data_IF_771745847054
#
_entry.id   IF_771745847054
#
_cell.length_a   1.000
_cell.length_b   1.000
_cell.length_c   1.000
_cell.angle_alpha   90.00
_cell.angle_beta   90.00
_cell.angle_gamma   90.00
#
_symmetry.space_group_name_H-M   'P 1'
#
loop_
_entity.id
_entity.type
_entity.pdbx_description
1 polymer ?
#
# COMPACT_ATOMS: atom_id res chain seq x y z
N UNK A 1 11.43 36.55 -67.92
CA UNK A 1 11.13 37.43 -66.42
C UNK A 1 10.54 36.86 -65.59
N UNK A 2 10.89 36.36 -64.53
CA UNK A 2 10.56 35.53 -63.22
C UNK A 2 9.92 36.36 -62.32
N UNK A 3 8.49 36.91 -62.25
CA UNK A 3 8.12 37.79 -61.42
C UNK A 3 8.25 37.06 -60.07
N UNK A 4 8.56 37.65 -58.88
CA UNK A 4 8.69 37.29 -57.35
C UNK A 4 7.43 36.87 -56.72
N UNK A 5 7.21 35.77 -57.02
CA UNK A 5 5.60 35.39 -55.74
C UNK A 5 5.62 36.20 -54.78
N UNK A 6 4.36 36.84 -54.30
CA UNK A 6 3.89 37.55 -53.31
C UNK A 6 3.65 36.50 -52.14
N UNK A 7 4.52 36.26 -51.25
CA UNK A 7 4.16 35.37 -49.93
C UNK A 7 2.22 35.76 -49.57
N UNK A 8 1.46 35.63 -49.89
CA UNK A 8 -0.23 35.17 -48.80
C UNK A 8 0.84 35.38 -47.49
N UNK A 9 0.69 36.31 -46.76
CA UNK A 9 -0.06 36.28 -45.19
C UNK A 9 -0.70 35.63 -44.51
N UNK A 10 -0.62 34.99 -44.02
CA UNK A 10 -1.22 33.49 -43.30
C UNK A 10 -1.95 34.93 -42.45
N UNK A 11 -3.56 34.35 -42.43
CA UNK A 11 -4.28 35.26 -41.13
C UNK A 11 -3.63 35.51 -39.65
N UNK A 12 -3.27 36.62 -38.94
CA UNK A 12 -2.53 36.66 -37.98
C UNK A 12 -3.82 36.09 -37.02
N UNK A 13 -3.68 35.56 -36.18
CA UNK A 13 -4.78 35.27 -34.95
C UNK A 13 -4.58 36.43 -33.71
N UNK A 14 -5.52 37.01 -33.60
CA UNK A 14 -5.89 37.58 -32.51
C UNK A 14 -6.46 37.38 -30.97
N UNK A 15 -6.02 37.91 -30.34
CA UNK A 15 -6.88 37.61 -29.11
C UNK A 15 -6.95 38.88 -28.00
N UNK A 16 -7.55 39.25 -27.01
CA UNK A 16 -8.51 40.14 -26.28
C UNK A 16 -7.29 39.60 -25.24
N UNK A 17 -6.38 40.83 -24.74
CA UNK A 17 -6.00 40.55 -23.11
C UNK A 17 -7.17 40.78 -22.04
N UNK A 18 -6.99 40.48 -20.95
CA UNK A 18 -7.24 40.33 -20.34
C UNK A 18 -7.96 41.25 -19.03
N UNK A 19 -6.59 42.13 -19.16
CA UNK A 19 -6.09 43.30 -17.94
C UNK A 19 -6.07 44.14 -18.74
N UNK A 20 -5.83 44.63 -19.95
CA UNK A 20 -5.81 45.97 -20.89
C UNK A 20 -7.16 46.23 -22.01
N UNK A 21 -8.01 44.85 -21.89
CA UNK A 21 -8.90 44.98 -23.15
C UNK A 21 -9.22 45.29 -24.59
N UNK A 22 -7.54 45.20 -25.05
CA UNK A 22 -6.68 45.60 -26.35
C UNK A 22 -6.80 44.23 -26.62
N UNK A 23 -7.10 44.15 -28.15
CA UNK A 23 -6.72 43.03 -29.15
C UNK A 23 -5.55 43.10 -29.41
N UNK A 24 -4.36 41.77 -29.76
CA UNK A 24 -3.67 41.80 -30.01
C UNK A 24 -3.45 40.91 -30.63
N UNK A 25 -1.91 40.50 -31.14
CA UNK A 25 -2.24 39.43 -32.19
C UNK A 25 -1.33 38.49 -30.99
N UNK A 26 -1.41 37.04 -31.30
CA UNK A 26 -1.26 35.76 -30.45
C UNK A 26 0.66 36.14 -30.23
N UNK A 27 1.33 36.65 -30.63
CA UNK A 27 2.65 37.11 -30.63
C UNK A 27 3.15 37.44 -29.88
N UNK A 28 2.33 38.48 -29.18
CA UNK A 28 2.39 39.52 -27.72
C UNK A 28 1.75 38.72 -26.42
N UNK A 29 1.83 37.65 -26.71
CA UNK A 29 1.11 36.69 -25.61
C UNK A 29 1.78 35.78 -25.32
N UNK A 30 2.83 35.11 -23.75
CA UNK A 30 3.95 34.06 -23.75
C UNK A 30 2.97 32.85 -24.06
N UNK A 31 3.21 31.45 -24.43
CA UNK A 31 2.62 30.41 -24.19
C UNK A 31 2.38 29.90 -23.27
N UNK A 32 1.57 29.26 -22.98
CA UNK A 32 1.10 28.30 -21.92
C UNK A 32 0.99 26.54 -22.23
N UNK A 33 1.02 25.66 -21.49
CA UNK A 33 0.38 24.67 -21.18
C UNK A 33 -0.70 24.23 -20.12
N UNK A 34 -1.00 25.22 -19.35
CA UNK A 34 -2.53 25.63 -18.38
C UNK A 34 -3.41 25.13 -19.26
N UNK A 35 -4.32 25.08 -20.78
CA UNK A 35 -5.24 24.97 -21.11
C UNK A 35 -6.34 26.27 -19.98
N UNK A 36 -6.81 25.78 -18.70
CA UNK A 36 -7.41 26.86 -18.01
C UNK A 36 -6.99 28.10 -17.88
N UNK A 37 -6.34 29.08 -18.11
CA UNK A 37 -6.02 29.72 -17.93
C UNK A 37 -5.50 30.61 -19.41
N UNK A 38 -6.00 29.76 -20.55
CA UNK A 38 -5.72 30.33 -21.89
C UNK A 38 -7.33 30.27 -22.85
N UNK A 39 -7.75 30.96 -23.13
CA UNK A 39 -8.85 31.16 -24.09
C UNK A 39 -9.32 30.43 -25.39
N UNK A 40 -7.64 30.52 -25.76
CA UNK A 40 -6.92 29.99 -27.24
C UNK A 40 -6.49 28.53 -27.01
N UNK A 41 -6.25 28.11 -25.63
CA UNK A 41 -5.82 27.10 -25.02
C UNK A 41 -4.05 26.60 -25.48
N UNK A 42 -3.68 27.87 -25.95
CA UNK A 42 -2.09 28.04 -26.22
C UNK A 42 -1.17 29.15 -25.39
N UNK A 43 -1.80 30.43 -25.62
CA UNK A 43 -1.22 31.25 -24.62
C UNK A 43 -1.62 32.13 -23.54
N UNK A 44 -1.22 32.68 -22.73
CA UNK A 44 -1.68 33.34 -21.30
C UNK A 44 -2.93 34.00 -22.14
N UNK A 45 -3.60 34.73 -20.84
CA UNK A 45 -4.71 35.54 -21.46
C UNK A 45 -4.31 37.32 -20.71
N UNK A 46 -3.06 37.60 -20.96
CA UNK A 46 -2.64 38.91 -20.51
C UNK A 46 -1.30 38.85 -21.18
N UNK A 47 -1.55 40.02 -21.99
CA UNK A 47 -0.18 40.12 -22.82
C UNK A 47 1.14 40.62 -22.40
N UNK A 48 2.18 40.31 -23.12
CA UNK A 48 3.88 41.01 -22.88
C UNK A 48 4.01 42.48 -22.04
N UNK A 49 2.77 43.48 -22.95
CA UNK A 49 3.45 44.73 -22.12
C UNK A 49 2.58 45.08 -21.10
N UNK A 50 1.65 44.44 -20.59
CA UNK A 50 0.66 44.08 -19.41
C UNK A 50 1.51 43.89 -18.36
N UNK A 51 1.74 42.54 -18.47
CA UNK A 51 2.76 42.10 -17.74
C UNK A 51 4.32 42.95 -17.15
N UNK A 52 5.11 43.82 -18.58
CA UNK A 52 6.00 44.76 -17.93
C UNK A 52 5.40 45.42 -16.81
N UNK A 53 4.54 46.63 -17.62
CA UNK A 53 4.42 47.51 -16.87
C UNK A 53 3.23 47.36 -15.41
N UNK A 54 3.15 46.09 -15.31
CA UNK A 54 2.62 45.73 -13.53
C UNK A 54 3.65 45.21 -12.87
N UNK A 55 4.74 44.98 -13.03
CA UNK A 55 5.85 44.43 -12.79
C UNK A 55 7.34 45.73 -13.03
N UNK A 56 7.09 46.80 -12.71
CA UNK A 56 8.18 47.61 -12.73
C UNK A 56 7.84 48.58 -11.94
N UNK A 57 8.97 49.26 -11.45
CA UNK A 57 8.31 50.41 -10.08
C UNK A 57 8.24 51.52 -11.16
N UNK A 58 8.28 53.09 -10.36
CA UNK A 58 7.95 53.89 -11.27
C UNK A 58 9.51 54.40 -11.51
N UNK A 59 10.31 54.39 -11.00
CA UNK A 59 12.40 54.39 -10.91
C UNK A 59 12.11 53.36 -12.22
N UNK A 60 11.98 52.34 -12.69
CA UNK A 60 12.36 51.74 -13.52
C UNK A 60 13.02 50.04 -13.40
N UNK A 61 13.06 50.16 -11.88
CA UNK A 61 12.97 48.78 -11.37
C UNK A 61 12.30 47.73 -11.26
N UNK A 62 13.10 46.94 -11.26
CA UNK A 62 11.99 45.70 -11.37
C UNK A 62 11.50 45.36 -9.55
N UNK A 63 10.07 45.31 -9.32
CA UNK A 63 9.39 44.77 -8.74
C UNK A 63 9.29 43.33 -8.12
N UNK A 64 10.27 43.09 -7.25
CA UNK A 64 9.97 41.21 -7.50
C UNK A 64 8.43 41.10 -6.89
N UNK A 65 8.17 41.63 -5.94
CA UNK A 65 6.49 40.88 -5.07
C UNK A 65 5.64 41.04 -6.59
N UNK A 66 5.54 42.46 -7.26
CA UNK A 66 4.32 42.71 -8.29
C UNK A 66 4.52 42.06 -9.84
N UNK A 67 6.36 41.61 -9.86
CA UNK A 67 6.31 40.39 -10.59
C UNK A 67 5.50 38.85 -10.40
N UNK A 68 6.49 38.73 -9.39
CA UNK A 68 5.59 37.23 -8.54
C UNK A 68 3.95 37.18 -8.74
N UNK A 69 3.25 38.12 -8.48
CA UNK A 69 1.74 37.85 -8.47
C UNK A 69 1.45 37.83 -10.17
N UNK A 70 2.26 39.06 -11.32
CA UNK A 70 1.47 38.30 -12.41
C UNK A 70 2.33 37.12 -13.14
N UNK A 71 3.43 35.95 -12.40
CA UNK A 71 3.39 34.99 -12.81
C UNK A 71 2.38 34.12 -12.00
N UNK A 72 2.49 34.10 -10.58
CA UNK A 72 1.31 33.69 -10.12
C UNK A 72 -0.17 33.48 -11.38
N UNK A 73 -0.74 34.72 -11.48
CA UNK A 73 -1.50 35.17 -12.46
C UNK A 73 -1.49 34.17 -13.75
N UNK A 74 -0.29 33.94 -14.36
CA UNK A 74 -0.37 33.39 -15.58
C UNK A 74 0.33 31.71 -15.45
N UNK A 75 0.24 31.43 -14.14
CA UNK A 75 0.97 30.14 -13.76
C UNK A 75 2.25 29.80 -14.26
N UNK A 76 2.85 30.81 -14.14
CA UNK A 76 4.46 30.60 -14.79
C UNK A 76 5.06 30.50 -13.70
N UNK A 77 6.57 29.54 -13.58
CA UNK A 77 7.09 29.48 -12.34
C UNK A 77 8.02 30.57 -11.88
N UNK A 78 8.14 30.39 -10.68
CA UNK A 78 9.18 31.82 -10.21
C UNK A 78 10.30 31.25 -10.14
N UNK A 79 11.86 31.63 -10.64
CA UNK A 79 12.73 30.67 -10.80
C UNK A 79 14.11 31.53 -10.25
N UNK A 80 14.64 32.29 -9.12
CA UNK A 80 15.50 33.25 -8.82
C UNK A 80 16.70 33.40 -9.75
N UNK A 81 17.12 32.16 -10.01
CA UNK A 81 18.60 31.96 -10.81
C UNK A 81 18.29 32.36 -12.05
N UNK A 82 17.02 31.88 -12.73
CA UNK A 82 16.76 32.32 -14.20
C UNK A 82 16.33 34.43 -14.31
N UNK A 83 15.94 34.69 -13.50
CA UNK A 83 15.94 36.24 -12.96
C UNK A 83 17.20 36.65 -12.71
N UNK A 84 18.02 36.10 -12.02
CA UNK A 84 19.28 37.17 -11.72
C UNK A 84 19.99 36.53 -12.89
N UNK A 85 19.96 35.56 -13.59
CA UNK A 85 20.65 35.43 -15.25
C UNK A 85 20.28 36.39 -16.07
N UNK A 86 18.92 36.22 -15.85
CA UNK A 86 18.66 37.49 -16.60
C UNK A 86 18.87 39.08 -16.67
N UNK A 87 18.84 39.37 -15.01
CA UNK A 87 19.53 40.75 -14.74
C UNK A 87 21.17 41.29 -15.07
N UNK A 88 21.22 39.71 -15.32
CA UNK A 88 23.12 39.65 -15.34
C UNK A 88 23.45 40.01 -17.07
N UNK A 89 22.53 39.41 -17.64
CA UNK A 89 22.26 39.45 -19.24
C UNK A 89 22.16 40.74 -19.54
N UNK A 90 21.31 41.72 -19.58
CA UNK A 90 20.85 43.08 -19.24
C UNK A 90 21.49 43.84 -19.01
N UNK A 91 22.36 43.62 -17.86
CA UNK A 91 23.71 44.53 -17.35
C UNK A 91 24.77 44.54 -18.19
N UNK A 92 25.28 43.13 -18.44
CA UNK A 92 26.02 43.33 -19.80
C UNK A 92 25.44 44.04 -20.85
N UNK A 93 24.48 43.55 -21.46
CA UNK A 93 24.39 44.36 -22.76
C UNK A 93 24.12 45.59 -22.46
N UNK A 94 23.65 46.54 -21.65
CA UNK A 94 23.55 47.90 -21.23
C UNK A 94 25.26 47.96 -21.46
N UNK A 95 26.32 47.50 -20.79
CA UNK A 95 27.64 47.79 -20.90
C UNK A 95 28.87 47.61 -22.03
N UNK A 96 27.86 46.81 -22.69
CA UNK A 96 28.04 46.28 -23.95
C UNK A 96 27.26 47.61 -25.27
N UNK A 97 26.79 48.05 -25.18
CA UNK A 97 25.58 48.80 -26.06
C UNK A 97 25.23 48.14 -27.02
N UNK A 98 24.80 46.50 -26.88
CA UNK A 98 24.55 45.25 -28.09
C UNK A 98 24.19 43.91 -26.81
N UNK A 99 22.58 44.29 -27.45
CA UNK A 99 21.83 42.73 -26.91
C UNK A 99 20.77 43.64 -26.31
N UNK A 100 19.82 42.12 -26.28
CA UNK A 100 18.24 42.68 -25.22
C UNK A 100 18.74 43.67 -23.93
N UNK A 101 17.86 44.09 -23.73
CA UNK A 101 17.68 45.12 -22.34
C UNK A 101 16.40 44.65 -21.78
N UNK A 102 15.65 43.99 -21.91
CA UNK A 102 14.15 43.61 -21.44
C UNK A 102 14.55 42.25 -20.28
N UNK A 103 14.74 42.42 -19.22
CA UNK A 103 14.75 41.38 -18.12
C UNK A 103 13.86 40.72 -18.15
N UNK A 104 12.18 40.83 -18.07
CA UNK A 104 11.28 40.15 -18.10
C UNK A 104 11.46 39.29 -19.59
N UNK A 105 11.83 40.07 -20.82
CA UNK A 105 11.95 39.39 -21.71
C UNK A 105 13.44 38.14 -21.67
N UNK A 106 13.88 38.74 -21.45
CA UNK A 106 15.04 37.51 -20.87
C UNK A 106 14.83 36.38 -20.12
N UNK A 107 13.68 36.50 -18.84
CA UNK A 107 13.41 35.88 -17.94
C UNK A 107 12.13 34.76 -18.68
N UNK A 108 11.89 35.36 -19.59
CA UNK A 108 10.58 34.13 -20.01
C UNK A 108 12.01 33.59 -21.03
N UNK A 109 12.49 33.77 -21.96
CA UNK A 109 13.81 33.15 -22.97
C UNK A 109 13.83 32.30 -22.27
N UNK A 110 14.41 32.13 -20.73
CA UNK A 110 15.35 31.22 -20.42
C UNK A 110 14.45 30.13 -19.57
N UNK A 111 12.96 30.84 -18.93
CA UNK A 111 11.82 29.79 -18.57
C UNK A 111 11.54 29.23 -19.78
N UNK A 112 11.02 29.76 -20.58
CA UNK A 112 10.36 28.79 -21.68
C UNK A 112 11.43 28.21 -22.79
N UNK A 113 12.65 28.03 -22.44
CA UNK A 113 13.81 27.62 -23.13
C UNK A 113 13.84 26.29 -22.77
N UNK A 114 14.58 25.96 -21.42
CA UNK A 114 15.52 25.53 -20.50
C UNK A 114 14.55 24.04 -20.00
N UNK A 115 14.59 23.01 -20.42
CA UNK A 115 13.80 21.94 -19.55
C UNK A 115 12.94 21.48 -18.75
N UNK A 116 14.09 22.03 -17.89
CA UNK A 116 13.94 21.85 -16.25
C UNK A 116 12.88 22.97 -16.24
N UNK A 117 12.37 24.21 -16.41
CA UNK A 117 11.81 25.18 -16.12
C UNK A 117 10.44 25.32 -16.91
N UNK A 118 10.62 24.84 -17.98
CA UNK A 118 9.07 24.76 -18.88
C UNK A 118 8.08 23.55 -18.37
N UNK A 119 8.27 22.72 -17.21
CA UNK A 119 7.54 21.80 -16.90
C UNK A 119 6.95 22.59 -15.60
N UNK A 120 7.47 23.34 -15.14
CA UNK A 120 7.04 23.93 -13.56
C UNK A 120 5.85 24.75 -13.84
N UNK A 121 4.35 24.30 -12.68
CA UNK A 121 3.80 25.61 -12.57
C UNK A 121 4.41 26.55 -11.53
N UNK A 122 3.66 27.74 -10.95
CA UNK A 122 3.53 28.48 -9.83
C UNK A 122 3.82 27.80 -8.63
N UNK A 123 3.18 26.74 -8.38
CA UNK A 123 2.68 26.27 -6.91
C UNK A 123 4.12 25.60 -6.87
N UNK A 124 4.40 24.40 -8.18
CA UNK A 124 5.72 23.54 -7.95
C UNK A 124 6.99 24.42 -7.76
N UNK A 125 7.41 25.67 -8.57
CA UNK A 125 8.58 26.73 -8.44
C UNK A 125 8.64 27.25 -6.83
N UNK A 126 7.31 27.55 -5.84
CA UNK A 126 7.34 28.39 -4.93
C UNK A 126 7.53 27.10 -3.79
N UNK A 127 7.14 25.93 -3.92
CA UNK A 127 7.18 24.95 -3.35
C UNK A 127 8.67 24.35 -2.64
N UNK A 128 9.55 24.42 -4.32
CA UNK A 128 10.73 23.80 -4.56
C UNK A 128 11.82 25.19 -3.60
N UNK A 129 11.30 26.66 -4.21
CA UNK A 129 11.83 27.99 -2.95
C UNK A 129 11.92 27.51 -2.02
N UNK A 130 10.73 27.67 -1.15
CA UNK A 130 10.56 27.41 0.35
C UNK A 130 10.99 26.17 1.03
N UNK A 131 11.75 25.28 0.14
CA UNK A 131 11.74 23.66 0.42
C UNK A 131 13.78 24.26 0.58
N UNK A 132 14.09 25.10 0.27
CA UNK A 132 15.48 26.04 0.00
C UNK A 132 16.08 25.05 -0.58
N UNK A 133 15.56 24.20 -1.48
CA UNK A 133 15.94 23.23 -2.87
C UNK A 133 16.64 23.63 -4.11
N UNK A 134 17.64 23.73 -4.33
CA UNK A 134 18.04 24.91 -5.55
C UNK A 134 17.04 23.63 -6.96
N UNK A 135 16.54 24.43 -7.86
CA UNK A 135 16.16 23.71 -8.92
C UNK A 135 17.01 23.05 -10.05
N UNK A 136 18.16 23.04 -9.22
CA UNK A 136 19.38 22.58 -10.74
C UNK A 136 19.65 21.18 -9.83
N UNK A 137 19.19 20.68 -8.58
CA UNK A 137 19.39 19.96 -8.02
C UNK A 137 18.10 19.00 -8.17
N UNK A 138 17.14 19.48 -8.16
CA UNK A 138 15.68 19.16 -8.41
C UNK A 138 15.32 18.70 -9.90
N UNK A 139 16.22 18.43 -11.19
CA UNK A 139 16.41 18.34 -12.47
C UNK A 139 17.78 16.99 -12.13
N UNK A 140 19.03 16.80 -11.82
CA UNK A 140 19.32 15.23 -11.13
C UNK A 140 18.15 14.34 -10.36
N UNK A 141 17.65 14.96 -9.72
CA UNK A 141 16.75 14.04 -9.30
C UNK A 141 15.23 14.09 -9.46
N UNK A 142 14.97 15.09 -11.03
CA UNK A 142 13.72 14.10 -11.62
C UNK A 142 14.24 12.52 -12.20
N UNK A 143 13.57 11.98 -11.71
CA UNK A 143 13.49 10.65 -11.84
C UNK A 143 12.42 11.17 -13.63
N UNK A 144 13.12 9.89 -14.28
CA UNK A 144 12.55 10.15 -15.78
C UNK A 144 10.67 9.70 -15.23
N UNK A 145 10.03 10.95 -15.41
CA UNK A 145 8.49 11.10 -15.39
C UNK A 145 8.40 10.45 -16.87
N UNK A 146 8.72 9.30 -17.36
CA UNK A 146 8.27 8.83 -18.89
C UNK A 146 6.69 9.64 -18.68
N UNK A 147 6.52 10.46 -19.71
CA UNK A 147 5.01 11.27 -19.90
C UNK A 147 4.69 10.12 -20.57
N UNK A 148 3.81 9.07 -20.00
CA UNK A 148 3.23 7.97 -20.62
C UNK A 148 2.51 9.04 -21.92
N UNK A 149 2.23 8.34 -23.34
CA UNK A 149 1.71 8.81 -24.54
C UNK A 149 0.39 9.34 -24.39
N UNK A 150 -0.38 9.90 -24.58
CA UNK A 150 -1.70 10.65 -24.40
C UNK A 150 -2.82 10.14 -24.66
N UNK A 151 -2.69 8.62 -24.57
CA UNK A 151 -3.92 7.51 -24.63
C UNK A 151 -3.82 6.85 -23.35
N UNK A 152 -3.26 6.65 -22.28
CA UNK A 152 -3.45 5.86 -21.57
C UNK A 152 -4.59 6.55 -20.27
N UNK A 153 -5.66 6.17 -20.26
CA UNK A 153 -6.58 6.56 -18.95
C UNK A 153 -5.60 6.10 -17.57
N UNK A 154 -5.19 7.35 -16.95
CA UNK A 154 -4.77 7.03 -15.64
C UNK A 154 -6.09 7.06 -14.83
N UNK A 155 -6.53 5.96 -14.09
CA UNK A 155 -7.71 6.37 -13.30
C UNK A 155 -7.24 6.77 -11.95
N UNK A 156 -7.55 8.05 -11.70
CA UNK A 156 -7.26 8.82 -10.37
C UNK A 156 -8.57 8.40 -9.69
N UNK A 157 -9.20 7.65 -9.06
CA UNK A 157 -10.21 7.67 -7.79
C UNK A 157 -10.26 9.20 -6.72
N UNK A 158 -10.89 9.88 -7.17
CA UNK A 158 -10.87 11.10 -6.69
C UNK A 158 -11.92 10.72 -5.27
N UNK A 159 -11.41 10.90 -4.27
CA UNK A 159 -12.61 10.61 -2.90
C UNK A 159 -11.37 10.84 -2.02
N UNK A 160 -11.07 12.19 -0.84
CA UNK A 160 -10.27 12.57 -0.52
C UNK A 160 -10.86 13.43 0.90
N UNK A 161 -11.47 12.13 1.43
CA UNK A 161 -12.39 12.81 3.15
C UNK A 161 -11.12 12.47 4.14
N UNK A 162 -9.94 11.48 3.72
CA UNK A 162 -8.84 11.21 4.93
C UNK A 162 -8.16 12.80 5.11
N UNK A 163 -8.51 11.84 6.32
CA UNK A 163 -7.51 13.15 7.40
C UNK A 163 -6.83 12.72 7.72
N UNK A 164 -5.40 12.87 7.92
CA UNK A 164 -4.03 12.37 8.51
C UNK A 164 -4.52 12.64 10.15
N UNK A 165 -4.30 12.10 10.96
CA UNK A 165 -4.56 12.04 12.66
C UNK A 165 -3.31 11.51 13.18
N UNK A 166 -3.47 11.70 14.53
CA UNK A 166 -1.97 11.48 15.66
C UNK A 166 -1.54 10.34 15.60
N UNK A 167 -2.94 9.60 15.50
CA UNK A 167 -2.72 8.41 15.93
C UNK A 167 -1.85 7.82 14.39
N UNK A 168 -2.22 7.98 13.39
CA UNK A 168 -1.60 7.59 11.86
C UNK A 168 -0.01 7.88 11.63
N UNK A 169 0.40 9.12 12.41
CA UNK A 169 1.61 9.40 12.48
C UNK A 169 2.50 8.68 13.42
N UNK A 170 1.73 8.35 14.54
CA UNK A 170 2.56 7.42 15.52
C UNK A 170 2.80 5.99 15.26
N UNK A 171 1.91 5.33 14.23
CA UNK A 171 1.53 4.31 14.01
C UNK A 171 3.03 3.99 12.85
N UNK A 172 2.94 5.16 11.97
CA UNK A 172 3.47 4.75 10.80
C UNK A 172 5.32 6.01 10.82
N UNK A 173 4.98 6.84 11.71
CA UNK A 173 6.07 7.73 12.45
C UNK A 173 6.00 8.70 11.03
N UNK A 174 6.56 10.06 11.65
CA UNK A 174 6.39 11.68 10.75
C UNK A 174 7.35 11.45 9.21
N UNK A 175 6.89 11.86 8.65
CA UNK A 175 7.29 12.51 7.24
C UNK A 175 6.93 11.87 6.02
N UNK A 176 6.10 11.81 6.08
CA UNK A 176 5.31 11.03 4.73
C UNK A 176 4.31 12.13 4.01
N UNK A 177 3.93 12.11 3.01
CA UNK A 177 2.70 12.73 2.47
C UNK A 177 1.19 12.15 2.66
N UNK A 178 0.76 12.95 2.62
CA UNK A 178 -0.67 12.74 2.62
C UNK A 178 -1.36 11.44 2.13
N UNK A 179 -0.97 11.49 0.64
CA UNK A 179 -0.80 10.52 -0.31
C UNK A 179 -0.63 8.98 0.37
N UNK A 180 0.57 9.10 0.80
CA UNK A 180 1.61 8.05 1.61
C UNK A 180 0.55 7.52 2.37
N UNK A 181 0.61 8.12 3.69
CA UNK A 181 -0.58 7.84 4.90
C UNK A 181 -2.05 7.45 4.29
N UNK A 182 -2.54 7.49 3.32
CA UNK A 182 -3.76 7.33 2.96
C UNK A 182 -3.28 5.40 2.60
N UNK A 183 -2.68 5.42 1.60
CA UNK A 183 -1.42 4.00 0.73
C UNK A 183 -1.75 2.92 2.11
N UNK A 184 -0.81 3.76 2.83
CA UNK A 184 -0.20 2.73 4.16
C UNK A 184 -1.38 2.49 4.66
N UNK A 185 -2.44 3.63 5.45
CA UNK A 185 -3.49 3.09 6.45
C UNK A 185 -4.49 2.13 5.62
N UNK A 186 -5.04 2.35 4.40
CA UNK A 186 -5.44 1.47 3.40
C UNK A 186 -5.11 -0.04 3.18
N UNK A 187 -3.98 0.09 3.22
CA UNK A 187 -3.07 -1.11 3.15
C UNK A 187 -3.21 -1.50 4.49
N UNK A 188 -2.72 -1.43 5.48
CA UNK A 188 -2.77 -2.07 7.15
C UNK A 188 -4.10 -2.35 7.28
N UNK A 189 -5.27 -1.55 7.16
CA UNK A 189 -6.50 -1.92 7.31
C UNK A 189 -7.08 -3.31 6.32
N UNK A 190 -6.88 -3.24 5.76
CA UNK A 190 -6.92 -4.43 4.56
C UNK A 190 -6.03 -5.78 5.36
N UNK A 191 -4.64 -5.54 5.38
CA UNK A 191 -4.52 -6.59 6.44
C UNK A 191 -4.62 -6.94 7.64
N UNK A 192 -5.14 -6.49 8.76
CA UNK A 192 -5.60 -6.42 9.72
C UNK A 192 -6.83 -7.25 9.67
N UNK A 193 -7.70 -6.81 8.25
CA UNK A 193 -9.51 -7.96 7.98
C UNK A 193 -8.82 -9.64 8.44
N UNK A 194 -7.76 -10.18 7.44
CA UNK A 194 -7.40 -11.36 7.90
C UNK A 194 -6.37 -11.89 9.41
N UNK A 195 -6.04 -11.15 9.24
CA UNK A 195 -5.03 -11.07 10.52
C UNK A 195 -5.22 -10.86 12.05
N UNK A 196 -4.53 -11.86 12.46
CA UNK A 196 -5.28 -11.53 13.95
C UNK A 196 -4.22 -10.75 15.02
N UNK A 197 -3.87 -9.72 14.92
CA UNK A 197 -2.93 -9.07 15.79
C UNK A 197 -3.36 -9.58 17.31
N UNK A 198 -2.14 -10.22 17.76
CA UNK A 198 -2.04 -11.18 19.16
C UNK A 198 -0.83 -10.20 20.18
N UNK A 199 -0.13 -9.18 19.87
CA UNK A 199 0.51 -8.09 20.23
C UNK A 199 0.75 -7.31 19.65
N UNK A 200 1.78 -6.04 20.26
CA UNK A 200 2.04 -5.09 20.09
C UNK A 200 3.52 -4.97 19.00
N UNK A 201 4.09 -6.04 18.86
CA UNK A 201 5.15 -6.67 18.15
C UNK A 201 4.57 -6.87 17.04
N UNK A 202 3.57 -7.67 16.70
CA UNK A 202 3.10 -7.93 15.71
C UNK A 202 2.45 -6.32 14.61
N UNK A 203 1.99 -5.41 15.43
CA UNK A 203 1.23 -4.05 14.76
C UNK A 203 2.60 -3.12 14.70
N UNK A 204 3.25 -3.09 14.92
CA UNK A 204 4.44 -2.38 14.63
C UNK A 204 5.50 -3.41 13.57
N UNK A 205 5.22 -4.73 13.52
CA UNK A 205 6.06 -5.25 12.47
C UNK A 205 5.19 -5.28 11.13
N UNK A 206 4.03 -5.38 11.35
CA UNK A 206 2.94 -5.06 9.93
C UNK A 206 3.08 -3.66 9.48
N UNK A 207 3.18 -2.50 10.70
CA UNK A 207 3.16 -1.17 9.65
C UNK A 207 4.51 -0.97 9.06
N UNK A 208 5.88 -1.79 9.43
CA UNK A 208 7.07 -1.59 9.18
C UNK A 208 7.02 -2.40 7.49
N UNK A 209 6.15 -3.24 7.29
CA UNK A 209 5.84 -4.25 6.23
C UNK A 209 5.17 -3.00 5.21
N UNK A 210 4.06 -2.56 5.61
CA UNK A 210 3.29 -1.59 4.94
C UNK A 210 4.07 -0.90 4.59
N UNK A 211 5.12 0.00 5.13
CA UNK A 211 5.89 1.41 5.22
C UNK A 211 6.72 0.70 3.57
N UNK A 212 7.43 -0.54 3.78
CA UNK A 212 8.56 -0.84 2.79
C UNK A 212 7.70 -1.27 1.52
N UNK A 213 5.93 -1.76 1.56
CA UNK A 213 5.66 -1.96 0.43
C UNK A 213 4.90 -0.51 -0.12
N UNK A 214 4.23 0.47 0.42
CA UNK A 214 4.29 0.94 0.08
C UNK A 214 5.49 2.08 -0.44
N UNK A 215 6.69 2.02 0.10
CA UNK A 215 8.25 2.77 -1.18
C UNK A 215 8.25 1.68 -2.12
N UNK A 216 8.17 0.39 -2.14
CA UNK A 216 8.08 -0.51 -3.10
C UNK A 216 7.65 -0.04 -4.09
N UNK A 217 5.97 -0.16 -4.01
CA UNK A 217 5.24 0.26 -5.20
C UNK A 217 5.23 1.51 -5.65
N UNK A 218 5.46 2.54 -5.28
CA UNK A 218 6.15 3.84 -5.29
C UNK A 218 7.68 3.59 -6.38
N UNK A 219 8.27 3.51 -5.67
CA UNK A 219 9.90 3.22 -6.99
C UNK A 219 9.65 2.05 -8.22
N UNK A 220 8.50 1.19 -7.93
CA UNK A 220 8.08 0.18 -9.58
C UNK A 220 7.18 1.37 -9.78
N UNK A 221 6.26 2.01 -9.53
CA UNK A 221 5.45 3.25 -10.17
C UNK A 221 6.45 4.57 -10.99
N UNK A 222 7.53 4.79 -10.21
CA UNK A 222 8.84 5.87 -11.09
C UNK A 222 9.74 4.74 -11.85
N UNK A 223 9.68 3.64 -12.19
CA UNK A 223 10.30 2.68 -12.98
C UNK A 223 12.00 2.71 -12.24
N UNK A 224 12.17 2.82 -11.03
CA UNK A 224 13.09 2.69 -10.23
C UNK A 224 13.26 1.36 -10.09
N UNK A 225 13.85 -0.04 -10.48
CA UNK A 225 13.84 -1.19 -10.41
C UNK A 225 14.87 -1.39 -9.41
N UNK A 226 15.91 -0.66 -9.36
CA UNK A 226 16.91 -0.84 -8.23
C UNK A 226 16.50 -0.42 -6.75
N UNK A 227 16.00 0.73 -6.45
CA UNK A 227 14.88 1.11 -4.78
C UNK A 227 13.82 0.25 -5.00
N UNK A 228 13.35 -0.24 -6.09
CA UNK A 228 12.27 -1.88 -5.67
C UNK A 228 12.34 -2.80 -5.21
N UNK A 229 13.49 -3.27 -5.71
CA UNK A 229 14.05 -4.49 -5.31
C UNK A 229 14.57 -4.96 -3.72
N UNK A 230 15.10 -3.31 -3.79
CA UNK A 230 15.66 -2.78 -2.19
C UNK A 230 14.62 -2.84 -1.37
N UNK A 231 13.42 -2.33 -1.38
CA UNK A 231 12.20 -2.22 -0.54
C UNK A 231 11.24 -3.49 -0.50
N UNK A 232 11.48 -4.18 -1.66
CA UNK A 232 10.73 -5.28 -1.68
C UNK A 232 11.29 -6.41 -0.64
N UNK A 233 12.62 -6.64 -0.84
CA UNK A 233 13.98 -7.24 0.31
C UNK A 233 14.02 -6.91 2.04
N UNK A 234 13.69 -5.58 1.72
CA UNK A 234 13.18 -5.05 3.39
C UNK A 234 12.00 -5.39 3.37
N UNK A 235 10.74 -5.44 3.19
CA UNK A 235 9.43 -6.30 2.75
C UNK A 235 9.22 -7.31 3.27
N UNK A 236 10.02 -8.25 2.62
CA UNK A 236 10.32 -9.18 2.62
C UNK A 236 10.51 -10.10 4.25
N UNK A 237 11.98 -9.19 4.67
CA UNK A 237 12.75 -9.43 6.08
C UNK A 237 11.40 -8.67 7.00
N UNK A 238 10.74 -8.27 6.62
CA UNK A 238 9.86 -7.61 7.87
C UNK A 238 8.84 -8.34 7.91
N UNK A 239 8.28 -8.98 6.66
CA UNK A 239 6.98 -9.67 6.44
C UNK A 239 7.03 -11.54 7.42
N UNK A 240 8.81 -12.09 7.03
CA UNK A 240 9.21 -13.14 7.62
C UNK A 240 9.20 -12.92 9.29
N UNK A 241 9.92 -11.75 9.89
CA UNK A 241 9.95 -11.32 11.46
C UNK A 241 8.37 -10.95 11.77
N UNK A 242 7.77 -11.00 11.10
CA UNK A 242 6.37 -10.39 11.34
C UNK A 242 5.39 -11.68 11.26
N UNK A 243 6.23 -12.91 11.08
CA UNK A 243 5.32 -14.16 10.40
C UNK A 243 4.30 -13.90 9.31
N UNK A 244 4.31 -12.95 8.89
CA UNK A 244 3.06 -12.60 7.40
C UNK A 244 3.58 -13.03 6.45
N UNK A 245 4.13 -14.25 6.17
CA UNK A 245 4.27 -14.67 5.07
C UNK A 245 3.76 -16.08 4.43
N UNK A 246 2.74 -15.90 3.26
CA UNK A 246 2.37 -17.58 2.65
C UNK A 246 2.61 -18.66 3.08
N UNK A 247 4.21 -19.02 3.24
CA UNK A 247 4.91 -20.11 3.91
C UNK A 247 4.39 -20.15 5.05
N UNK A 248 4.37 -19.97 6.42
CA UNK A 248 3.98 -19.52 7.39
C UNK A 248 2.56 -19.66 7.75
N UNK A 249 1.57 -19.03 6.98
CA UNK A 249 0.12 -19.21 7.05
C UNK A 249 -0.25 -20.71 6.85
N UNK A 250 -0.29 -21.81 8.00
CA UNK A 250 -0.88 -22.94 8.21
C UNK A 250 -2.22 -22.98 7.01
N UNK A 251 -2.54 -24.17 6.75
CA UNK A 251 -3.42 -24.26 5.53
C UNK A 251 -4.98 -24.39 5.99
N UNK A 252 -4.89 -24.05 7.43
CA UNK A 252 -6.04 -23.36 8.29
C UNK A 252 -6.40 -22.06 7.95
N UNK A 253 -5.08 -21.22 8.16
CA UNK A 253 -4.77 -19.45 7.81
C UNK A 253 -5.47 -19.37 6.53
N UNK A 254 -5.54 -20.29 5.45
CA UNK A 254 -5.54 -19.61 3.99
C UNK A 254 -7.18 -19.78 4.08
N UNK A 255 -7.50 -21.20 4.38
CA UNK A 255 -8.94 -21.39 3.74
C UNK A 255 -10.22 -20.77 4.42
N UNK A 256 -9.92 -19.49 5.43
CA UNK A 256 -10.45 -18.99 6.75
C UNK A 256 -11.47 -19.78 7.38
N UNK A 257 -10.32 -20.41 8.23
CA UNK A 257 -10.31 -21.81 8.57
C UNK A 257 -10.15 -21.23 10.21
N UNK A 258 -11.23 -21.54 11.03
CA UNK A 258 -11.94 -21.26 12.22
C UNK A 258 -10.51 -21.91 13.12
N UNK A 259 -10.26 -20.33 13.49
CA UNK A 259 -9.01 -20.24 14.80
C UNK A 259 -8.70 -20.81 16.21
N UNK A 260 -10.27 -20.81 16.66
CA UNK A 260 -10.43 -21.05 17.78
C UNK A 260 -11.88 -22.19 18.26
N UNK A 261 -11.84 -23.10 19.06
CA UNK A 261 -12.82 -24.05 19.06
C UNK A 261 -14.49 -22.88 19.44
N UNK A 262 -13.53 -22.19 19.92
CA UNK A 262 -15.33 -21.02 20.40
C UNK A 262 -15.41 -20.39 18.83
N UNK A 263 -14.91 -20.01 17.94
CA UNK A 263 -15.51 -19.77 16.56
C UNK A 263 -16.02 -20.96 15.81
N UNK A 264 -15.40 -21.94 15.81
CA UNK A 264 -16.42 -23.18 15.48
C UNK A 264 -17.36 -23.41 15.80
N UNK A 265 -17.87 -23.35 16.99
CA UNK A 265 -18.93 -23.42 17.67
C UNK A 265 -20.44 -21.96 17.33
N UNK A 266 -19.26 -20.72 17.42
CA UNK A 266 -20.15 -20.05 16.49
C UNK A 266 -20.66 -19.89 14.85
N UNK A 267 -19.69 -20.58 14.21
CA UNK A 267 -19.88 -20.68 12.73
C UNK A 267 -20.83 -21.81 12.61
N UNK A 268 -21.04 -22.67 13.15
CA UNK A 268 -21.91 -23.80 13.36
C UNK A 268 -23.22 -23.78 13.68
N UNK A 269 -23.46 -22.88 14.81
CA UNK A 269 -24.59 -22.19 15.48
C UNK A 269 -25.02 -21.22 14.54
N UNK A 270 -24.67 -20.25 13.83
CA UNK A 270 -24.23 -19.56 12.85
C UNK A 270 -25.36 -19.89 11.30
N UNK A 271 -24.41 -21.00 10.97
CA UNK A 271 -25.51 -21.87 9.50
C UNK A 271 -26.51 -22.96 10.40
N UNK A 272 -26.37 -23.15 11.42
CA UNK A 272 -27.19 -24.19 11.88
C UNK A 272 -28.07 -23.42 13.04
N UNK A 273 -28.75 -22.77 13.66
CA UNK A 273 -29.33 -22.22 14.66
C UNK A 273 -29.09 -23.60 16.23
N UNK A 274 -29.64 -24.20 15.74
CA UNK A 274 -29.11 -25.35 16.69
C UNK A 274 -29.07 -26.58 16.01
N UNK A 275 -27.69 -27.20 16.05
CA UNK A 275 -27.12 -28.13 15.56
C UNK A 275 -27.72 -29.41 16.67
N UNK A 276 -28.78 -29.88 16.11
CA UNK A 276 -29.88 -31.06 16.91
C UNK A 276 -28.74 -32.71 16.80
N UNK A 277 -27.59 -32.46 16.73
CA UNK A 277 -27.15 -33.80 16.19
C UNK A 277 -25.37 -33.51 16.72
N UNK A 278 -25.39 -34.25 17.85
CA UNK A 278 -23.58 -34.21 18.55
C UNK A 278 -22.80 -34.41 17.45
N UNK A 279 -21.78 -34.25 17.26
CA UNK A 279 -20.51 -34.79 16.58
C UNK A 279 -20.53 -36.35 16.41
N UNK A 280 -20.91 -37.26 15.75
CA UNK A 280 -20.90 -38.55 15.59
C UNK A 280 -19.31 -38.85 15.56
N UNK A 281 -18.99 -39.08 16.60
CA UNK A 281 -17.46 -39.77 16.89
C UNK A 281 -17.48 -41.32 15.50
N UNK A 282 -16.96 -41.26 14.74
CA UNK A 282 -16.46 -42.30 13.88
C UNK A 282 -15.46 -42.89 14.76
N UNK A 283 -16.00 -43.66 15.61
CA UNK A 283 -14.93 -44.98 16.18
C UNK A 283 -14.63 -46.02 15.41
N UNK A 284 -13.39 -45.99 15.03
CA UNK A 284 -13.32 -47.63 14.36
C UNK A 284 -12.60 -48.41 15.64
N UNK A 285 -12.57 -49.62 15.74
CA UNK A 285 -11.76 -50.66 16.58
C UNK A 285 -10.25 -50.36 15.94
N UNK A 286 -9.56 -49.86 17.37
CA UNK A 286 -8.47 -49.61 17.50
C UNK A 286 -8.10 -48.00 17.29
N UNK A 287 -8.37 -47.02 17.64
CA UNK A 287 -7.89 -45.72 17.46
C UNK A 287 -6.68 -45.58 18.80
N UNK A 288 -5.73 -44.90 17.83
CA UNK A 288 -4.62 -44.40 18.54
C UNK A 288 -4.90 -44.07 20.20
N UNK A 289 -5.81 -43.89 20.64
CA UNK A 289 -6.21 -43.12 21.91
C UNK A 289 -6.20 -44.74 22.81
N UNK A 290 -7.00 -45.58 21.90
CA UNK A 290 -7.20 -47.40 23.01
C UNK A 290 -5.83 -47.77 23.65
N UNK A 291 -4.98 -47.93 22.18
CA UNK A 291 -3.34 -48.41 23.14
C UNK A 291 -2.90 -47.48 23.79
N UNK A 292 -2.70 -46.04 22.97
CA UNK A 292 -2.06 -45.45 24.43
C UNK A 292 -2.67 -45.73 25.58
N UNK A 293 -4.28 -45.64 26.15
CA UNK A 293 -4.22 -45.74 27.15
C UNK A 293 -4.30 -47.55 27.42
N UNK A 294 -4.02 -48.53 27.27
CA UNK A 294 -3.53 -49.76 27.58
C UNK A 294 -1.83 -49.60 27.86
N UNK A 295 -1.08 -48.64 27.39
CA UNK A 295 0.34 -48.68 27.77
C UNK A 295 0.37 -48.05 28.70
N UNK A 296 -0.45 -46.66 29.10
CA UNK A 296 -0.42 -46.43 29.94
C UNK A 296 -0.88 -47.00 31.71
N UNK A 297 -1.99 -47.73 30.83
CA UNK A 297 -1.91 -48.90 32.55
C UNK A 297 -1.70 -49.61 32.63
N UNK A 298 -0.27 -49.96 31.74
CA UNK A 298 0.47 -51.26 31.93
C UNK A 298 2.02 -50.42 32.68
N UNK A 299 2.15 -49.28 32.26
CA UNK A 299 3.03 -48.48 32.98
C UNK A 299 2.46 -47.72 34.05
N UNK A 300 1.46 -47.69 34.71
CA UNK A 300 0.90 -47.61 36.00
C UNK A 300 0.91 -48.74 36.47
N UNK A 301 0.81 -49.72 36.26
CA UNK A 301 0.89 -51.40 36.57
C UNK A 301 2.34 -51.63 36.97
N UNK A 302 2.98 -51.09 36.27
CA UNK A 302 4.89 -51.65 36.26
C UNK A 302 5.27 -50.62 37.76
N UNK A 303 4.91 -49.29 37.96
CA UNK A 303 5.27 -48.55 38.64
C UNK A 303 4.70 -48.94 39.96
N UNK A 304 3.55 -50.10 40.19
CA UNK A 304 3.41 -50.39 41.74
C UNK A 304 3.60 -52.07 41.65
N UNK A 305 4.67 -52.38 40.74
CA UNK A 305 5.11 -53.93 40.52
C UNK A 305 3.96 -54.91 40.16
N UNK A 306 2.86 -54.33 39.99
CA UNK A 306 1.95 -55.41 39.50
C UNK A 306 1.98 -55.85 37.80
N UNK A 307 1.89 -57.55 37.61
CA UNK A 307 2.07 -57.86 36.40
C UNK A 307 1.43 -57.16 35.35
N UNK A 308 1.65 -56.96 33.74
CA UNK A 308 1.19 -56.58 32.77
C UNK A 308 -0.44 -56.92 32.64
N UNK A 309 -1.31 -56.37 32.24
CA UNK A 309 -2.90 -56.71 31.94
C UNK A 309 -2.87 -57.02 30.49
N UNK A 310 -3.55 -57.88 29.90
CA UNK A 310 -3.84 -57.92 28.93
C UNK A 310 -5.19 -56.71 28.13
N UNK A 311 -4.76 -56.19 27.21
CA UNK A 311 -5.70 -55.31 26.49
C UNK A 311 -7.56 -55.70 26.75
N UNK A 312 -7.79 -57.72 26.69
CA UNK A 312 -9.10 -57.87 27.53
C UNK A 312 -9.60 -57.56 28.56
N UNK A 313 -8.27 -57.63 29.51
CA UNK A 313 -8.87 -56.64 30.99
C UNK A 313 -9.32 -55.68 31.14
N UNK A 314 -8.89 -54.35 30.15
CA UNK A 314 -9.29 -53.04 29.91
C UNK A 314 -10.43 -53.04 29.28
N UNK A 315 -10.80 -53.29 28.68
CA UNK A 315 -12.56 -53.59 28.16
C UNK A 315 -13.26 -54.29 28.47
N UNK A 316 -13.26 -55.20 29.52
CA UNK A 316 -13.68 -56.32 30.46
C UNK A 316 -13.88 -55.11 31.75
N UNK A 317 -13.32 -54.48 32.51
CA UNK A 317 -13.58 -53.58 32.77
C UNK A 317 -14.48 -52.29 33.07
N UNK A 318 -14.41 -51.90 31.43
CA UNK A 318 -15.28 -50.86 31.42
C UNK A 318 -16.45 -51.34 31.24
N UNK A 319 -16.83 -52.62 30.38
CA UNK A 319 -18.20 -53.15 30.44
C UNK A 319 -18.79 -53.58 32.08
N UNK A 320 -17.98 -54.12 33.11
CA UNK A 320 -18.15 -54.21 34.37
C UNK A 320 -18.40 -53.06 34.93
N UNK A 321 -17.99 -51.90 35.32
CA UNK A 321 -18.13 -50.05 35.16
C UNK A 321 -19.85 -49.84 34.59
N UNK A 322 -19.77 -50.22 33.29
CA UNK A 322 -20.92 -50.01 32.16
C UNK A 322 -22.51 -50.46 33.49
N UNK A 323 -21.94 -51.94 33.15
CA UNK A 323 -22.99 -52.30 33.93
C UNK A 323 -23.44 -52.24 35.32
N UNK A 324 -22.46 -51.91 36.35
CA UNK A 324 -23.04 -51.03 37.55
C UNK A 324 -23.30 -49.93 37.54
N UNK A 325 -22.80 -49.39 36.53
CA UNK A 325 -23.76 -47.57 36.17
C UNK A 325 -24.64 -48.09 35.72
N UNK A 326 -25.02 -48.94 35.11
CA UNK A 326 -26.67 -49.16 34.64
C UNK A 326 -27.77 -49.94 35.56
N UNK A 327 -27.11 -50.72 36.25
CA UNK A 327 -27.71 -51.17 37.53
C UNK A 327 -28.32 -50.76 38.87
N UNK A 328 -27.38 -49.14 38.91
CA UNK A 328 -27.76 -48.51 40.08
C UNK A 328 -28.86 -47.28 39.83
N UNK A 329 -28.20 -46.78 38.34
CA UNK A 329 -29.01 -45.57 38.15
C UNK A 329 -29.87 -45.89 37.08
N UNK A 330 -29.81 -46.88 35.88
CA UNK A 330 -30.51 -47.02 34.72
C UNK A 330 -29.50 -46.65 33.46
N UNK A 331 -30.34 -46.34 32.51
CA UNK A 331 -30.07 -45.23 31.61
C UNK A 331 -30.64 -44.62 31.07
N UNK A 332 -30.87 -42.87 31.76
CA UNK A 332 -32.58 -42.17 31.97
C UNK A 332 -31.79 -41.31 31.02
N UNK A 333 -30.83 -40.76 30.01
CA UNK A 333 -30.47 -40.05 29.22
C UNK A 333 -30.35 -40.56 27.73
N UNK A 334 -30.32 -42.27 27.61
CA UNK A 334 -30.13 -43.15 26.36
C UNK A 334 -28.76 -43.06 26.12
N UNK A 335 -27.54 -43.00 27.44
CA UNK A 335 -26.01 -42.93 26.56
C UNK A 335 -25.69 -44.11 26.17
N UNK A 336 -26.16 -45.21 26.88
CA UNK A 336 -25.78 -46.98 26.19
C UNK A 336 -26.63 -47.31 25.03
N UNK A 337 -27.59 -46.52 25.09
CA UNK A 337 -28.79 -46.78 24.11
C UNK A 337 -28.19 -47.73 22.72
N UNK A 338 -27.34 -46.74 21.82
CA UNK A 338 -26.48 -46.99 20.27
C UNK A 338 -25.07 -47.65 20.83
N UNK A 339 -24.86 -47.90 22.31
CA UNK A 339 -23.43 -48.29 22.05
C UNK A 339 -22.84 -49.30 21.24
N UNK A 340 -22.13 -49.30 20.96
CA UNK A 340 -21.68 -50.29 19.88
C UNK A 340 -20.33 -50.99 20.31
N UNK A 341 -19.72 -50.76 21.78
CA UNK A 341 -18.58 -51.17 22.07
C UNK A 341 -18.70 -52.98 22.15
N UNK A 342 -19.97 -53.14 22.73
CA UNK A 342 -20.01 -54.73 23.32
C UNK A 342 -19.91 -55.57 21.95
N UNK A 343 -20.76 -55.29 20.52
CA UNK A 343 -21.04 -55.55 19.57
C UNK A 343 -19.73 -55.97 18.82
N UNK A 344 -18.52 -54.73 18.67
CA UNK A 344 -17.18 -54.80 17.93
C UNK A 344 -16.47 -56.06 18.67
N UNK A 345 -16.64 -56.66 20.08
CA UNK A 345 -15.04 -57.29 20.90
C UNK A 345 -14.95 -58.20 20.04
N UNK A 346 -15.35 -58.95 19.17
CA UNK A 346 -15.31 -60.20 18.02
C UNK A 346 -14.28 -59.42 17.54
N UNK A 347 -14.39 -58.43 17.48
CA UNK A 347 -13.66 -57.89 15.63
C UNK A 347 -12.35 -57.31 16.70
N UNK A 348 -12.47 -56.43 17.60
CA UNK A 348 -11.38 -55.98 18.29
C UNK A 348 -10.30 -57.29 19.07
N UNK A 349 -11.22 -58.08 19.32
CA UNK A 349 -9.83 -59.51 19.30
C UNK A 349 -9.28 -60.19 18.21
N UNK A 350 -9.82 -60.02 16.82
CA UNK A 350 -9.24 -60.75 15.70
C UNK A 350 -7.84 -59.63 15.17
N UNK A 351 -7.86 -58.67 15.58
CA UNK A 351 -6.54 -57.50 15.10
C UNK A 351 -5.50 -57.41 16.18
N UNK A 352 -5.54 -57.57 17.66
CA UNK A 352 -4.39 -57.41 18.40
C UNK A 352 -3.75 -58.63 18.55
N UNK A 353 -3.13 -59.09 17.51
CA UNK A 353 -1.80 -59.83 17.35
C UNK A 353 -0.83 -58.90 17.40
N UNK A 354 -0.31 -59.00 18.25
CA UNK A 354 1.08 -58.34 18.81
C UNK A 354 2.35 -58.83 17.95
N UNK A 355 3.59 -58.32 17.10
CA UNK A 355 4.37 -58.91 16.47
C UNK A 355 5.09 -59.83 17.12
N UNK A 356 5.57 -60.87 17.06
CA UNK A 356 6.61 -62.00 17.77
C UNK A 356 7.00 -61.31 18.68
N UNK A 357 7.86 -60.41 18.24
CA UNK A 357 9.16 -59.67 18.74
C UNK A 357 8.67 -58.67 20.16
N UNK A 358 7.30 -58.34 20.48
CA UNK A 358 7.16 -57.72 21.47
C UNK A 358 7.43 -58.15 22.83
N UNK A 359 7.69 -59.42 23.01
CA UNK A 359 7.82 -60.12 24.33
C UNK A 359 8.83 -60.05 24.49
N UNK A 360 10.19 -59.58 24.06
CA UNK A 360 11.31 -59.46 24.21
C UNK A 360 11.77 -58.42 25.18
N UNK A 361 11.48 -58.19 26.36
CA UNK A 361 11.51 -56.70 26.98
C UNK A 361 12.06 -57.59 28.45
N UNK A 362 12.28 -58.67 28.42
CA UNK A 362 12.88 -59.13 29.65
C UNK A 362 14.39 -59.77 29.12
N UNK A 363 15.50 -59.00 29.20
CA UNK A 363 17.07 -59.66 29.03
C UNK A 363 17.59 -58.40 29.61
#
# INVERSE_FOLDING_TARGET
MITPRKKVKTPVSTKICTECGKEKPLSQFYTTRNSNISTDGKTVNICKSCVKKGSYNSDGSLNIEAFQKKLMLMDKPYIPEALDSAMSEVRRSLELGKGRTDIIGCYFKNVSTLPQYTKLSFLDSMNLFNQGKSITEAVTTTEKRKILPRNEEVYVNMVDDFVVTNDITDLFGEGYTKSQYRKMKKKFDKLKENYSIQTNLHEEALATYVRFKVKEEEATAAGDVGSADKWNRAAQDAADKAKLTPKQLTQADLQGGVTCISEISKACEQAVDIVEILPKFKYQPNDAPDFIIWCYINYARKLKGLPKCEYKEVYQFYDDMKNEYISQYGDPYGIFTDDTSEKNRSSVETFIKLPKDYENGDK
#
